data_IF_516564697318
#
_entry.id   IF_516564697318
#
_cell.length_a   1.000
_cell.length_b   1.000
_cell.length_c   1.000
_cell.angle_alpha   90.00
_cell.angle_beta   90.00
_cell.angle_gamma   90.00
#
_symmetry.space_group_name_H-M   'P 1'
#
loop_
_entity.id
_entity.type
_entity.pdbx_description
1 polymer ?
#
# COMPACT_ATOMS: atom_id res chain seq x y z
N UNK A 1 15.58 -15.80 -3.25
CA UNK A 1 14.00 -15.89 -2.84
C UNK A 1 13.67 -14.83 -1.35
N UNK A 2 14.38 -13.81 -1.72
CA UNK A 2 14.21 -12.75 -0.61
C UNK A 2 14.12 -11.17 -1.28
N UNK A 3 14.20 -10.98 -2.64
CA UNK A 3 14.21 -9.83 -3.14
C UNK A 3 12.38 -9.21 -3.44
N UNK A 4 11.70 -10.04 -3.33
CA UNK A 4 10.40 -8.79 -3.09
C UNK A 4 9.78 -8.57 -2.24
N UNK A 5 9.55 -9.61 -1.08
CA UNK A 5 9.64 -8.96 0.37
C UNK A 5 10.16 -7.40 0.69
N UNK A 6 11.13 -7.52 -0.02
CA UNK A 6 12.75 -6.03 0.28
C UNK A 6 11.76 -4.92 -0.66
N UNK A 7 11.37 -4.94 -1.80
CA UNK A 7 10.98 -3.93 -2.27
C UNK A 7 9.28 -3.71 -2.56
N UNK A 8 8.79 -4.53 -1.74
CA UNK A 8 7.25 -4.34 -0.80
C UNK A 8 7.31 -2.88 0.17
N UNK A 9 8.57 -4.10 0.82
CA UNK A 9 8.71 -2.90 2.19
C UNK A 9 9.47 -1.75 2.06
N UNK A 10 9.86 -2.04 0.82
CA UNK A 10 11.32 -0.89 0.20
C UNK A 10 10.21 0.66 0.18
N UNK A 11 9.18 0.18 -0.71
CA UNK A 11 8.29 0.72 -1.28
C UNK A 11 7.32 1.82 -0.28
N UNK A 12 6.91 0.75 0.89
CA UNK A 12 6.44 1.11 2.08
C UNK A 12 7.66 2.56 3.17
N UNK A 13 8.48 1.87 2.85
CA UNK A 13 9.65 2.81 3.22
C UNK A 13 9.87 3.92 2.80
N UNK A 14 9.93 4.18 1.87
CA UNK A 14 10.34 5.29 0.70
C UNK A 14 9.50 6.21 0.73
N UNK A 15 8.00 5.85 0.67
CA UNK A 15 6.98 7.34 1.11
C UNK A 15 7.25 7.83 2.53
N UNK A 16 8.15 7.24 3.45
CA UNK A 16 8.11 8.20 4.72
C UNK A 16 9.36 9.03 4.74
N UNK A 17 10.46 8.87 3.84
CA UNK A 17 12.15 9.47 3.38
C UNK A 17 12.14 10.18 2.64
N UNK A 18 11.17 11.11 2.31
CA UNK A 18 11.33 12.15 1.34
C UNK A 18 11.82 13.60 2.55
N UNK A 19 12.82 13.71 2.33
CA UNK A 19 13.78 14.57 3.85
C UNK A 19 13.31 15.89 2.86
N UNK A 20 12.97 16.63 3.78
CA UNK A 20 12.20 18.17 3.99
C UNK A 20 13.80 19.17 3.43
N UNK A 21 14.06 20.17 2.54
CA UNK A 21 15.28 20.42 2.27
C UNK A 21 15.89 21.24 3.31
N UNK A 22 16.54 20.74 3.46
CA UNK A 22 17.94 21.53 4.55
C UNK A 22 18.01 23.09 3.98
N UNK A 23 17.34 23.80 4.83
CA UNK A 23 17.74 25.41 4.50
C UNK A 23 18.56 25.76 5.67
N UNK A 24 20.08 26.25 4.51
CA UNK A 24 21.15 26.49 5.08
C UNK A 24 20.79 27.80 5.89
N UNK A 25 21.85 28.51 6.93
CA UNK A 25 22.51 29.49 7.42
C UNK A 25 22.55 30.71 6.51
N UNK A 26 21.38 31.01 6.48
CA UNK A 26 21.63 32.67 6.14
C UNK A 26 21.11 33.74 6.81
N UNK A 27 22.03 34.53 7.27
CA UNK A 27 22.29 36.02 8.07
C UNK A 27 21.68 36.88 7.53
N UNK A 28 20.15 37.18 8.02
CA UNK A 28 20.12 38.74 8.05
C UNK A 28 19.52 39.49 9.01
N UNK A 29 19.80 41.07 9.32
CA UNK A 29 20.15 41.24 10.85
C UNK A 29 18.57 42.12 11.57
N UNK A 30 18.98 42.44 12.73
CA UNK A 30 18.46 42.92 13.11
C UNK A 30 17.41 44.01 12.59
N UNK A 31 15.91 44.25 13.32
CA UNK A 31 15.50 45.07 14.41
C UNK A 31 13.70 45.34 14.62
N UNK A 32 14.09 45.23 16.10
CA UNK A 32 12.61 45.76 16.58
C UNK A 32 10.90 44.92 16.40
N UNK A 33 10.63 44.86 18.06
CA UNK A 33 9.82 44.88 18.65
C UNK A 33 8.27 44.12 18.34
N UNK A 34 8.15 43.14 18.84
CA UNK A 34 6.81 42.90 19.40
C UNK A 34 6.64 41.74 19.91
N UNK A 35 6.22 41.81 21.13
CA UNK A 35 5.09 40.81 22.15
C UNK A 35 5.45 39.29 22.02
N UNK A 36 5.50 38.77 23.63
CA UNK A 36 5.65 37.46 24.51
C UNK A 36 4.62 37.11 24.66
N UNK A 37 4.19 35.99 24.12
CA UNK A 37 3.43 34.83 25.11
C UNK A 37 3.07 33.66 24.16
N UNK A 38 3.58 31.99 25.19
CA UNK A 38 3.20 31.26 24.86
C UNK A 38 3.52 30.14 24.19
N UNK A 39 4.23 29.33 24.58
CA UNK A 39 4.93 27.94 23.84
C UNK A 39 4.17 26.63 24.48
N UNK A 40 3.33 26.45 23.60
CA UNK A 40 2.33 24.99 24.00
C UNK A 40 2.69 24.26 23.09
N UNK A 41 3.91 23.61 23.54
CA UNK A 41 4.27 22.37 22.93
C UNK A 41 2.68 20.98 22.37
N UNK A 42 2.68 21.18 21.31
CA UNK A 42 1.46 20.23 21.03
C UNK A 42 2.57 18.59 20.67
N UNK A 43 2.67 17.82 21.78
CA UNK A 43 3.44 16.43 21.60
C UNK A 43 2.54 15.65 20.16
N UNK A 44 3.57 15.04 19.97
CA UNK A 44 3.32 13.96 19.07
C UNK A 44 2.38 12.46 20.11
N UNK A 45 1.19 12.96 19.78
CA UNK A 45 0.25 11.84 20.68
C UNK A 45 -0.34 10.70 19.79
N UNK A 46 0.56 9.80 19.46
CA UNK A 46 0.67 8.47 18.58
C UNK A 46 -0.04 7.92 19.96
N UNK A 47 -1.48 7.89 20.26
CA UNK A 47 -2.08 7.24 20.53
C UNK A 47 -2.85 5.94 19.76
N UNK A 48 -2.06 4.68 19.73
CA UNK A 48 -3.11 3.47 19.18
C UNK A 48 -3.36 3.51 20.40
N UNK A 49 -4.50 4.13 19.50
CA UNK A 49 -6.11 3.22 20.02
C UNK A 49 -6.33 2.10 19.96
N UNK A 50 -5.85 1.18 21.05
CA UNK A 50 -6.80 -0.48 21.83
C UNK A 50 -8.26 0.03 21.73
N UNK A 51 -8.83 0.02 20.22
CA UNK A 51 -10.25 -0.01 20.45
C UNK A 51 -10.89 -1.18 21.23
N UNK A 52 -11.76 -0.77 22.37
CA UNK A 52 -12.14 -1.71 23.07
C UNK A 52 -13.18 -2.61 22.96
N UNK A 53 -13.32 -2.60 21.61
CA UNK A 53 -14.29 -3.18 21.09
C UNK A 53 -14.18 -4.29 20.13
N UNK A 54 -14.88 -5.13 20.04
CA UNK A 54 -14.51 -6.48 18.78
C UNK A 54 -14.16 -6.17 17.81
N UNK A 55 -12.92 -6.90 16.98
CA UNK A 55 -12.34 -6.66 15.26
C UNK A 55 -13.64 -6.93 14.23
N UNK A 56 -13.95 -5.99 13.76
CA UNK A 56 -15.04 -6.13 13.06
C UNK A 56 -14.13 -7.26 11.46
N UNK A 57 -15.12 -7.26 10.56
CA UNK A 57 -14.56 -8.07 9.10
C UNK A 57 -13.90 -7.06 8.58
N UNK A 58 -13.69 -5.28 8.88
CA UNK A 58 -12.50 -5.15 8.21
C UNK A 58 -11.27 -4.86 8.88
N UNK A 59 -11.41 -5.03 10.02
CA UNK A 59 -10.34 -4.75 11.01
C UNK A 59 -9.77 -6.65 10.45
N UNK A 60 -10.02 -7.43 10.44
CA UNK A 60 -9.95 -9.06 9.95
C UNK A 60 -9.35 -8.93 8.34
N UNK A 61 -10.23 -8.32 7.31
CA UNK A 61 -9.83 -7.69 5.94
C UNK A 61 -8.34 -7.48 6.17
N UNK A 62 -8.15 -6.18 6.95
CA UNK A 62 -6.74 -5.53 7.11
C UNK A 62 -5.43 -6.69 7.57
N UNK A 63 -6.29 -7.26 8.55
CA UNK A 63 -4.86 -8.22 8.89
C UNK A 63 -4.70 -9.64 7.78
N UNK A 64 -5.97 -9.82 7.17
CA UNK A 64 -5.61 -10.51 6.30
C UNK A 64 -4.50 -10.45 4.96
N UNK A 65 -5.20 -9.34 4.51
CA UNK A 65 -4.17 -8.21 3.50
C UNK A 65 -2.91 -8.12 3.86
N UNK A 66 -2.03 -7.71 5.53
CA UNK A 66 -0.34 -7.76 5.74
C UNK A 66 0.05 -8.98 6.01
N UNK A 67 -0.79 -9.82 6.78
CA UNK A 67 -0.19 -11.16 7.50
C UNK A 67 -0.49 -12.49 6.45
N UNK A 68 -1.02 -12.49 5.93
CA UNK A 68 -1.64 -13.63 4.88
C UNK A 68 -0.58 -13.94 3.88
N UNK A 69 0.27 -14.82 4.04
CA UNK A 69 1.56 -15.30 3.01
C UNK A 69 1.16 -16.10 1.76
N UNK A 70 -0.34 -16.67 1.88
CA UNK A 70 -1.06 -17.52 0.86
C UNK A 70 -1.23 -16.31 -0.11
N UNK A 71 -1.93 -15.49 0.28
CA UNK A 71 -2.33 -14.23 -0.10
C UNK A 71 -1.10 -13.94 -1.17
N UNK A 72 -0.29 -13.51 -0.07
CA UNK A 72 1.07 -12.88 -1.06
C UNK A 72 1.44 -14.04 -2.22
N UNK A 73 1.34 -15.18 -2.20
CA UNK A 73 2.39 -15.71 -2.84
C UNK A 73 0.84 -16.50 -4.41
N UNK A 74 -0.11 -16.09 -3.90
CA UNK A 74 -1.51 -15.97 -5.15
C UNK A 74 -0.68 -14.71 -6.13
N UNK A 75 -0.60 -13.78 -5.50
CA UNK A 75 -0.67 -12.72 -6.41
C UNK A 75 1.05 -12.74 -7.44
N UNK A 76 1.95 -13.20 -6.28
CA UNK A 76 3.46 -13.33 -6.89
C UNK A 76 3.56 -14.69 -8.12
N UNK A 77 2.60 -15.73 -8.20
CA UNK A 77 2.49 -16.39 -9.57
C UNK A 77 2.01 -16.24 -10.48
N UNK A 78 0.97 -15.12 -10.02
CA UNK A 78 -0.09 -14.20 -11.31
C UNK A 78 1.28 -13.46 -12.07
N UNK A 79 2.31 -12.58 -11.54
CA UNK A 79 3.13 -11.62 -11.87
C UNK A 79 4.15 -12.44 -12.46
N UNK A 80 4.46 -13.84 -11.78
CA UNK A 80 5.51 -14.29 -12.53
C UNK A 80 5.17 -15.33 -14.10
N UNK A 81 3.76 -15.39 -13.52
CA UNK A 81 3.18 -16.04 -15.40
C UNK A 81 2.54 -14.59 -16.23
N UNK A 82 2.45 -13.51 -16.04
CA UNK A 82 2.09 -12.73 -17.02
C UNK A 82 2.88 -11.46 -17.08
N UNK A 83 4.09 -11.44 -16.38
CA UNK A 83 5.18 -10.46 -16.26
C UNK A 83 5.80 -10.45 -17.72
N UNK A 84 5.95 -11.39 -18.65
CA UNK A 84 6.50 -11.46 -19.59
C UNK A 84 6.58 -10.14 -21.05
N UNK A 85 5.22 -9.95 -21.14
CA UNK A 85 4.85 -9.08 -22.06
C UNK A 85 5.63 -7.35 -20.98
N UNK A 86 5.18 -7.57 -19.88
CA UNK A 86 5.78 -5.82 -19.92
C UNK A 86 7.22 -5.21 -20.23
N UNK A 87 7.21 -3.88 -20.74
CA UNK A 87 8.31 -3.94 -21.30
C UNK A 87 9.02 -2.89 -19.90
N UNK A 88 10.09 -3.15 -19.65
CA UNK A 88 10.86 -2.61 -18.47
C UNK A 88 11.57 -1.21 -18.62
N UNK A 89 11.77 -0.95 -20.17
CA UNK A 89 12.17 -0.13 -20.50
C UNK A 89 11.72 1.11 -21.17
N UNK A 90 10.66 1.03 -21.20
CA UNK A 90 9.79 1.98 -21.51
C UNK A 90 8.47 2.57 -20.98
N UNK A 91 8.20 3.63 -21.09
CA UNK A 91 7.00 3.80 -19.92
C UNK A 91 5.55 3.90 -20.56
N UNK A 92 5.45 3.36 -22.23
CA UNK A 92 4.22 3.40 -22.92
C UNK A 92 3.46 2.10 -22.71
N UNK A 93 2.04 2.77 -22.03
CA UNK A 93 1.02 1.85 -21.69
C UNK A 93 0.72 1.11 -22.53
N UNK A 94 0.34 -0.16 -23.06
CA UNK A 94 0.00 -1.39 -23.97
C UNK A 94 -1.37 -1.53 -23.88
N UNK A 95 -2.07 -1.34 -24.66
CA UNK A 95 -3.34 -1.84 -24.37
C UNK A 95 -3.97 -3.11 -23.29
N UNK A 96 -2.65 -4.27 -23.96
CA UNK A 96 -2.34 -5.74 -23.11
C UNK A 96 -2.28 -5.25 -21.57
N UNK A 97 -1.80 -4.58 -21.39
CA UNK A 97 -1.46 -4.52 -20.00
C UNK A 97 -2.83 -4.09 -19.25
N UNK A 98 -4.23 -3.73 -19.94
CA UNK A 98 -5.49 -3.58 -19.75
C UNK A 98 -5.90 -5.14 -19.29
N UNK A 99 -5.87 -6.03 -20.26
CA UNK A 99 -6.28 -7.21 -20.01
C UNK A 99 -5.91 -8.33 -19.10
N UNK A 100 -4.50 -7.98 -18.38
CA UNK A 100 -3.99 -8.47 -17.21
C UNK A 100 -3.97 -7.59 -16.20
N UNK A 101 -4.66 -6.31 -16.35
CA UNK A 101 -5.14 -5.90 -14.71
C UNK A 101 -6.35 -6.14 -14.84
N UNK A 102 -7.45 -6.15 -15.56
CA UNK A 102 -9.02 -6.12 -15.25
C UNK A 102 -8.53 -8.35 -14.46
N UNK A 103 -7.67 -9.21 -15.03
CA UNK A 103 -7.74 -10.37 -14.51
C UNK A 103 -6.92 -10.03 -13.06
N UNK A 104 -6.19 -9.08 -13.15
CA UNK A 104 -5.77 -8.71 -11.41
C UNK A 104 -6.49 -8.44 -10.68
N UNK A 105 -7.49 -7.75 -11.31
CA UNK A 105 -8.42 -7.29 -10.15
C UNK A 105 -9.60 -8.15 -9.59
N UNK A 106 -9.99 -9.12 -10.75
CA UNK A 106 -10.92 -10.32 -10.98
C UNK A 106 -10.76 -10.78 -9.54
N UNK A 107 -9.30 -11.11 -9.93
CA UNK A 107 -8.44 -12.31 -8.93
C UNK A 107 -8.26 -12.16 -7.42
N UNK A 108 -7.90 -10.37 -7.67
CA UNK A 108 -7.76 -9.78 -5.73
C UNK A 108 -9.03 -9.78 -5.25
N UNK A 109 -10.29 -9.22 -5.80
CA UNK A 109 -11.68 -9.14 -5.49
C UNK A 109 -12.04 -10.58 -4.72
N UNK A 110 -11.95 -11.37 -6.39
CA UNK A 110 -12.35 -12.87 -5.77
C UNK A 110 -11.52 -13.35 -4.27
N UNK A 111 -10.37 -13.39 -4.05
CA UNK A 111 -9.81 -13.65 -2.62
C UNK A 111 -10.14 -13.05 -1.31
N UNK A 112 -10.95 -11.66 -1.77
CA UNK A 112 -10.67 -10.95 -0.49
C UNK A 112 -12.52 -11.31 -0.08
N UNK A 113 -13.45 -11.23 -1.53
CA UNK A 113 -14.55 -11.77 -1.11
C UNK A 113 -14.53 -13.34 -0.35
N UNK A 114 -14.21 -14.37 -0.97
CA UNK A 114 -14.02 -15.51 -0.23
C UNK A 114 -13.57 -15.72 1.09
N UNK A 115 -12.52 -14.50 1.46
CA UNK A 115 -12.17 -14.15 2.92
C UNK A 115 -13.35 -13.79 3.50
N UNK A 116 -14.14 -12.39 3.17
CA UNK A 116 -15.40 -12.38 3.72
C UNK A 116 -16.31 -13.05 4.21
N UNK A 117 -16.57 -14.08 3.26
CA UNK A 117 -17.92 -15.08 3.28
C UNK A 117 -17.40 -16.09 4.13
N UNK A 118 -15.80 -16.38 4.46
CA UNK A 118 -15.10 -17.54 5.05
C UNK A 118 -15.35 -16.76 6.68
N UNK A 119 -15.25 -15.72 6.81
CA UNK A 119 -15.96 -14.76 7.78
C UNK A 119 -17.13 -15.05 8.82
N UNK A 120 -17.90 -15.34 7.87
CA UNK A 120 -19.44 -15.31 8.04
C UNK A 120 -20.05 -13.74 7.64
N UNK A 121 -19.27 -13.35 7.16
CA UNK A 121 -20.00 -11.65 6.90
C UNK A 121 -20.14 -12.07 4.98
N UNK A 122 -20.76 -10.47 4.71
CA UNK A 122 -20.88 -10.57 3.38
C UNK A 122 -20.06 -9.07 2.78
N UNK A 123 -20.25 -8.82 1.63
CA UNK A 123 -19.20 -7.73 0.66
C UNK A 123 -19.61 -6.27 0.72
N UNK A 124 -21.28 -6.78 1.35
CA UNK A 124 -22.13 -5.12 1.46
C UNK A 124 -21.75 -4.86 3.01
N UNK A 125 -21.70 -5.87 3.74
CA UNK A 125 -21.90 -5.88 5.22
C UNK A 125 -20.03 -5.02 5.28
N UNK A 126 -19.08 -5.59 4.78
CA UNK A 126 -17.58 -4.84 4.49
C UNK A 126 -17.59 -3.76 3.67
N UNK A 127 -18.47 -3.16 2.67
CA UNK A 127 -18.36 -1.65 2.50
C UNK A 127 -18.93 -0.68 3.49
N UNK A 128 -20.40 -1.76 3.78
CA UNK A 128 -21.19 -0.56 4.62
C UNK A 128 -20.10 -0.11 5.64
N UNK A 129 -19.22 -0.76 6.56
CA UNK A 129 -18.16 -0.46 7.06
C UNK A 129 -17.22 0.18 7.21
N UNK A 130 -16.79 -0.10 5.84
CA UNK A 130 -15.79 0.87 5.34
C UNK A 130 -15.94 2.82 5.43
N UNK A 131 -17.25 2.58 4.49
CA UNK A 131 -17.70 4.19 4.36
C UNK A 131 -18.19 4.54 6.01
N UNK A 132 -18.85 4.16 6.68
CA UNK A 132 -18.82 4.93 8.17
C UNK A 132 -17.95 4.63 8.50
N UNK A 133 -16.95 3.99 8.76
CA UNK A 133 -15.59 4.35 9.51
C UNK A 133 -15.06 5.42 8.41
N UNK A 134 -15.14 6.11 7.35
CA UNK A 134 -14.49 6.83 6.69
C UNK A 134 -15.55 8.34 6.53
N UNK A 135 -16.48 7.92 6.85
CA UNK A 135 -17.61 9.21 7.18
C UNK A 135 -17.84 9.84 8.36
N UNK A 136 -16.90 8.85 9.42
CA UNK A 136 -16.91 9.16 11.18
C UNK A 136 -15.18 9.71 11.13
N UNK A 137 -14.38 9.18 10.87
CA UNK A 137 -13.00 9.84 10.69
C UNK A 137 -12.38 9.63 9.46
N UNK A 138 -12.34 10.22 8.62
CA UNK A 138 -11.21 10.28 7.39
C UNK A 138 -9.65 10.22 7.49
N UNK A 139 -9.21 9.94 8.80
CA UNK A 139 -7.83 10.12 9.08
C UNK A 139 -7.81 8.73 9.67
N UNK A 140 -8.62 7.92 10.66
CA UNK A 140 -9.08 6.90 11.53
C UNK A 140 -8.15 5.98 10.56
N UNK A 141 -7.76 4.89 11.04
CA UNK A 141 -7.06 3.87 10.96
C UNK A 141 -7.45 3.00 9.69
N UNK A 142 -8.73 1.98 9.82
CA UNK A 142 -9.44 2.21 8.84
C UNK A 142 -9.57 2.48 8.09
N UNK A 143 -9.85 3.71 7.85
CA UNK A 143 -10.07 4.90 6.46
C UNK A 143 -8.76 4.54 5.45
N UNK A 144 -7.45 5.22 6.28
CA UNK A 144 -6.54 4.81 5.86
C UNK A 144 -6.16 3.44 5.23
N UNK A 145 -6.16 2.44 6.12
CA UNK A 145 -6.51 1.16 5.50
C UNK A 145 -6.74 0.59 4.00
N UNK A 146 -8.44 1.21 4.18
CA UNK A 146 -9.16 0.82 2.88
C UNK A 146 -8.31 1.21 1.92
N UNK A 147 -8.13 3.00 2.04
CA UNK A 147 -7.39 3.55 1.13
C UNK A 147 -6.28 2.55 0.22
N UNK A 148 -5.38 2.12 1.92
CA UNK A 148 -4.11 1.59 1.07
C UNK A 148 -4.59 -0.02 0.02
N UNK A 149 -5.61 -0.71 0.32
CA UNK A 149 -6.52 -1.48 -0.33
C UNK A 149 -6.58 -1.15 -1.69
N UNK A 150 -7.41 -0.18 -1.97
CA UNK A 150 -7.46 0.89 -3.24
C UNK A 150 -6.41 0.98 -3.79
N UNK A 151 -5.48 1.76 -3.34
CA UNK A 151 -3.95 2.26 -3.83
C UNK A 151 -3.29 0.77 -4.07
N UNK A 152 -3.14 -0.73 -3.89
CA UNK A 152 -2.56 -1.62 -4.53
C UNK A 152 -3.48 -2.06 -5.06
N UNK A 153 -4.58 -2.14 -6.07
CA UNK A 153 -5.04 -2.22 -7.09
C UNK A 153 -5.26 -0.82 -7.85
N UNK A 154 -4.16 -0.08 -7.91
CA UNK A 154 -4.63 0.76 -8.83
C UNK A 154 -3.78 0.24 -10.40
N UNK A 155 -4.06 0.96 -11.40
CA UNK A 155 -3.38 0.51 -12.47
C UNK A 155 -1.93 0.73 -12.93
N UNK A 156 -1.23 1.49 -12.37
CA UNK A 156 -0.10 2.22 -12.27
C UNK A 156 1.30 1.39 -10.91
N UNK A 157 0.11 1.23 -10.18
CA UNK A 157 1.21 0.69 -8.82
C UNK A 157 1.13 -0.83 -9.86
N UNK A 158 0.04 -1.42 -10.38
CA UNK A 158 0.23 -2.94 -10.80
C UNK A 158 1.33 -3.06 -11.76
N UNK A 159 0.81 -1.77 -12.78
CA UNK A 159 2.03 -1.75 -13.66
C UNK A 159 3.78 -2.50 -13.25
N UNK A 160 3.69 -1.37 -12.25
CA UNK A 160 5.10 -1.32 -11.70
C UNK A 160 5.52 -2.48 -11.21
N UNK A 161 4.54 -2.97 -10.13
CA UNK A 161 4.60 -4.59 -9.76
C UNK A 161 5.07 -5.67 -10.92
N UNK A 162 4.45 -5.75 -12.28
CA UNK A 162 4.35 -6.40 -13.11
C UNK A 162 5.95 -6.05 -13.53
N UNK A 163 6.36 -4.87 -13.93
CA UNK A 163 7.78 -4.91 -14.57
C UNK A 163 9.05 -5.47 -13.20
N UNK A 164 9.09 -4.88 -11.99
CA UNK A 164 9.65 -5.62 -10.65
C UNK A 164 9.78 -6.91 -11.21
N UNK A 165 8.47 -7.27 -11.17
CA UNK A 165 8.50 -9.32 -11.47
C UNK A 165 9.30 -9.88 -12.52
N UNK A 166 8.94 -9.63 -13.63
CA UNK A 166 9.96 -9.42 -14.79
C UNK A 166 11.31 -9.06 -14.72
N UNK A 167 11.90 -8.35 -14.02
CA UNK A 167 13.34 -7.93 -13.48
C UNK A 167 14.22 -8.82 -12.54
N UNK A 168 13.29 -9.75 -11.22
CA UNK A 168 13.74 -10.35 -10.59
C UNK A 168 13.54 -11.70 -11.50
N UNK A 169 12.82 -12.41 -11.80
CA UNK A 169 12.54 -13.68 -13.00
C UNK A 169 13.89 -13.67 -13.81
N UNK A 170 13.93 -11.85 -14.61
CA UNK A 170 15.41 -11.86 -15.73
C UNK A 170 16.36 -12.03 -14.51
N UNK A 171 16.68 -11.69 -13.56
CA UNK A 171 17.73 -11.76 -12.32
C UNK A 171 17.95 -13.83 -11.69
N UNK A 172 16.90 -13.94 -11.47
CA UNK A 172 16.99 -15.52 -10.86
C UNK A 172 17.46 -16.30 -12.09
N UNK A 173 16.99 -16.19 -13.32
CA UNK A 173 17.57 -16.81 -14.48
C UNK A 173 19.10 -16.83 -14.83
N UNK A 174 19.67 -15.40 -13.92
CA UNK A 174 21.08 -15.41 -14.48
C UNK A 174 22.10 -15.82 -13.26
N UNK A 175 21.20 -16.25 -12.63
CA UNK A 175 22.15 -16.66 -10.85
C UNK A 175 22.27 -18.02 -11.17
N UNK A 176 21.72 -19.19 -12.04
CA UNK A 176 21.84 -20.13 -11.82
C UNK A 176 23.29 -20.67 -12.57
N UNK A 177 23.60 -19.68 -13.55
CA UNK A 177 25.37 -20.03 -14.26
C UNK A 177 26.87 -19.72 -13.74
N UNK A 178 26.74 -20.31 -12.09
CA UNK A 178 28.06 -20.44 -12.13
C UNK A 178 28.06 -21.59 -11.33
#
# INVERSE_FOLDING_TARGET
MNGYKKNLYIYHQSQYTTKMPSESKGTYRRDDDDDVSDAKRVGANESDAKTDRPPTIVDRVIAFFFENEDFCRVFERFADKHCDIFDVKSDEMQLEYTDIYKKFTDLFESKIEAFIESQGSTVDDFYTLVKKAHDKDPHGTIAIYSRMLVATTDFDVFVIMMKQAKEAKAADAKGEFK
#
